data_IF_426079071080
#
_entry.id   IF_426079071080
#
_cell.length_a   1.000
_cell.length_b   1.000
_cell.length_c   1.000
_cell.angle_alpha   90.00
_cell.angle_beta   90.00
_cell.angle_gamma   90.00
#
_symmetry.space_group_name_H-M   'P 1'
#
loop_
_entity.id
_entity.type
_entity.pdbx_description
1 polymer ?
#
# COMPACT_ATOMS: atom_id res chain seq x y z
N UNK A 1 -30.14 -6.16 -12.87
CA UNK A 1 -28.15 -5.71 -11.73
C UNK A 1 -29.36 -4.68 -11.19
N UNK A 2 -28.56 -4.66 -9.80
CA UNK A 2 -28.59 -3.84 -8.56
C UNK A 2 -28.96 -2.04 -9.12
N UNK A 3 -29.55 -1.07 -9.32
CA UNK A 3 -28.93 0.16 -9.31
C UNK A 3 -28.23 1.08 -8.69
N UNK A 4 -28.55 0.61 -7.61
CA UNK A 4 -26.94 1.00 -6.06
C UNK A 4 -26.35 -0.03 -5.93
N UNK A 5 -24.68 0.56 -5.42
CA UNK A 5 -24.37 -0.50 -4.76
C UNK A 5 -23.95 0.30 -3.09
N UNK A 6 -22.96 -0.41 -2.14
CA UNK A 6 -23.04 -0.02 -0.78
C UNK A 6 -21.26 0.08 -0.86
N UNK A 7 -20.77 1.83 -0.57
CA UNK A 7 -19.76 2.08 -0.31
C UNK A 7 -19.44 2.72 0.78
N UNK A 8 -18.38 2.69 1.73
CA UNK A 8 -18.38 3.60 2.92
C UNK A 8 -17.00 5.08 2.31
N UNK A 9 -17.74 6.13 2.98
CA UNK A 9 -17.68 7.67 3.31
C UNK A 9 -16.99 8.02 4.43
N UNK A 10 -16.81 9.69 4.17
CA UNK A 10 -16.78 10.20 5.65
C UNK A 10 -17.49 11.64 5.10
N UNK A 11 -17.74 12.26 5.85
CA UNK A 11 -19.21 13.26 5.44
C UNK A 11 -17.87 14.41 6.09
N UNK A 12 -17.75 14.52 7.94
CA UNK A 12 -17.24 15.01 8.98
C UNK A 12 -15.76 14.22 9.27
N UNK A 13 -14.87 14.68 9.08
CA UNK A 13 -14.03 13.23 10.03
C UNK A 13 -13.93 13.65 11.29
N UNK A 14 -13.61 12.93 11.87
CA UNK A 14 -14.07 12.61 13.57
C UNK A 14 -13.44 11.53 13.99
N UNK A 15 -12.98 10.35 13.58
CA UNK A 15 -12.31 9.25 14.09
C UNK A 15 -13.12 8.18 12.80
N UNK A 16 -12.67 6.94 13.29
CA UNK A 16 -13.46 5.98 13.04
C UNK A 16 -14.56 5.39 13.08
N UNK A 17 -15.68 6.21 14.05
CA UNK A 17 -17.38 6.31 14.06
C UNK A 17 -17.59 7.00 13.23
N UNK A 18 -16.90 8.18 12.39
CA UNK A 18 -17.10 8.96 11.31
C UNK A 18 -17.28 8.34 10.11
N UNK A 19 -16.92 6.97 9.69
CA UNK A 19 -17.17 6.06 8.44
C UNK A 19 -18.83 5.64 8.69
N UNK A 20 -19.49 5.86 7.51
CA UNK A 20 -20.43 5.35 7.09
C UNK A 20 -20.62 4.88 5.59
N UNK A 21 -21.30 3.42 5.75
CA UNK A 21 -21.93 3.28 4.52
C UNK A 21 -23.36 3.17 4.23
N UNK A 22 -23.17 4.29 2.99
CA UNK A 22 -24.07 4.39 1.67
C UNK A 22 -24.03 3.72 0.83
N UNK A 23 -25.88 3.78 0.06
CA UNK A 23 -25.92 3.25 -0.98
C UNK A 23 -25.45 4.42 -2.02
N UNK A 24 -24.72 3.81 -3.02
CA UNK A 24 -24.44 5.06 -4.81
C UNK A 24 -24.97 4.55 -5.70
N UNK A 25 -25.32 5.01 -6.63
CA UNK A 25 -25.66 4.61 -7.78
C UNK A 25 -24.70 4.28 -8.62
N UNK A 26 -25.21 3.02 -9.50
CA UNK A 26 -24.40 2.20 -10.24
C UNK A 26 -24.09 3.11 -11.71
N UNK A 27 -22.39 3.94 -11.76
CA UNK A 27 -22.00 4.74 -12.83
C UNK A 27 -21.70 3.30 -14.08
N UNK A 28 -21.59 3.87 -15.07
CA UNK A 28 -20.96 3.03 -16.38
C UNK A 28 -19.37 3.61 -16.89
N UNK A 29 -18.38 2.65 -16.90
CA UNK A 29 -17.41 3.27 -17.18
C UNK A 29 -17.11 3.64 -18.51
N UNK A 30 -16.66 4.91 -18.35
CA UNK A 30 -16.22 5.82 -19.73
C UNK A 30 -15.04 5.34 -20.32
N UNK A 31 -14.15 5.99 -21.45
CA UNK A 31 -13.15 5.45 -22.23
C UNK A 31 -12.10 5.06 -21.30
N UNK A 32 -11.38 4.01 -21.51
CA UNK A 32 -10.18 3.70 -21.18
C UNK A 32 -10.37 3.11 -19.21
N UNK A 33 -11.99 3.03 -19.15
CA UNK A 33 -12.37 2.67 -17.26
C UNK A 33 -12.74 1.59 -17.17
N UNK A 34 -12.74 0.78 -16.61
CA UNK A 34 -13.24 -0.73 -16.00
C UNK A 34 -14.69 -0.64 -14.81
N UNK A 35 -15.22 -0.89 -14.31
CA UNK A 35 -16.37 -1.05 -13.39
C UNK A 35 -15.52 -2.36 -12.80
N UNK A 36 -15.66 -2.41 -11.61
CA UNK A 36 -14.76 -3.67 -10.77
C UNK A 36 -15.48 -4.01 -9.79
N UNK A 37 -16.29 -5.00 -9.39
CA UNK A 37 -16.67 -5.45 -8.14
C UNK A 37 -15.69 -6.29 -7.48
N UNK A 38 -15.71 -5.39 -6.39
CA UNK A 38 -14.15 -5.60 -5.08
C UNK A 38 -14.64 -6.96 -4.29
N UNK A 39 -13.63 -8.06 -4.29
CA UNK A 39 -13.39 -9.16 -3.87
C UNK A 39 -13.05 -8.56 -2.20
N UNK A 40 -12.39 -7.85 -1.95
CA UNK A 40 -11.22 -7.92 -1.03
C UNK A 40 -10.59 -5.83 -1.09
N UNK A 41 -10.87 -5.06 -0.27
CA UNK A 41 -9.83 -3.91 0.32
C UNK A 41 -9.27 -3.65 1.08
N UNK A 42 -7.82 -3.30 1.56
CA UNK A 42 -7.39 -3.16 2.66
C UNK A 42 -7.35 -1.88 3.13
N UNK A 43 -7.15 -1.78 4.54
CA UNK A 43 -6.86 -0.80 5.23
C UNK A 43 -5.09 -0.21 5.70
N UNK A 44 -5.01 0.47 5.51
CA UNK A 44 -3.66 1.53 5.15
C UNK A 44 -3.76 2.58 6.22
N UNK A 45 -2.22 2.43 6.81
CA UNK A 45 -2.12 3.61 7.29
C UNK A 45 -2.27 5.04 6.83
N UNK A 46 -2.69 5.23 5.96
CA UNK A 46 -2.93 6.35 5.24
C UNK A 46 -4.68 6.97 5.10
N UNK A 47 -5.22 5.45 5.51
CA UNK A 47 -6.53 5.58 5.66
C UNK A 47 -7.15 6.55 6.69
N UNK A 48 -6.40 5.74 7.84
CA UNK A 48 -6.23 6.34 9.55
C UNK A 48 -6.40 7.94 8.93
N UNK A 49 -5.13 8.18 8.23
CA UNK A 49 -4.91 9.84 8.38
C UNK A 49 -5.91 10.32 7.87
N UNK A 50 -6.61 10.10 6.80
CA UNK A 50 -8.09 10.16 5.95
C UNK A 50 -9.19 10.52 7.14
N UNK A 51 -9.47 9.14 8.08
CA UNK A 51 -10.27 9.27 8.52
C UNK A 51 -10.49 10.16 9.81
N UNK A 52 -9.11 10.29 10.59
CA UNK A 52 -8.46 11.65 11.46
C UNK A 52 -9.00 12.54 10.92
N UNK A 53 -8.98 13.31 9.68
CA UNK A 53 -8.76 14.47 9.46
C UNK A 53 -7.44 15.31 9.28
N UNK A 54 -6.62 14.47 9.21
CA UNK A 54 -5.27 15.05 8.81
C UNK A 54 -4.94 15.83 7.50
N UNK A 55 -5.76 14.88 6.60
CA UNK A 55 -5.56 15.72 4.96
C UNK A 55 -6.01 16.94 4.81
N UNK A 56 -7.53 17.03 5.91
CA UNK A 56 -8.32 18.07 5.54
C UNK A 56 -7.63 19.11 5.98
N UNK A 57 -7.12 18.60 7.42
CA UNK A 57 -6.27 20.37 7.56
C UNK A 57 -5.34 20.49 7.26
N UNK A 58 -4.65 19.48 6.71
CA UNK A 58 -3.49 20.29 5.31
C UNK A 58 -4.07 20.65 3.84
N UNK A 59 -4.90 20.86 3.80
CA UNK A 59 -5.91 21.17 2.85
C UNK A 59 -5.69 20.18 1.31
N UNK A 60 -5.30 18.78 1.40
CA UNK A 60 -5.11 18.05 0.51
C UNK A 60 -6.47 17.15 0.35
N UNK A 61 -7.53 17.42 1.62
CA UNK A 61 -8.78 17.43 0.62
C UNK A 61 -9.75 18.17 0.83
N UNK A 62 -10.66 18.44 -0.51
CA UNK A 62 -10.97 19.90 -0.43
C UNK A 62 -12.69 19.26 -0.89
N UNK A 63 -13.16 18.13 -1.00
CA UNK A 63 -14.39 17.81 -1.27
C UNK A 63 -15.93 18.20 -0.25
N UNK A 64 -16.65 18.89 -1.12
CA UNK A 64 -17.65 19.44 -0.06
C UNK A 64 -18.34 18.53 0.45
N UNK A 65 -19.23 17.73 0.40
CA UNK A 65 -20.43 16.54 0.55
C UNK A 65 -19.32 15.46 1.51
N UNK A 66 -18.83 14.96 0.88
CA UNK A 66 -17.70 13.75 1.26
C UNK A 66 -16.90 13.34 0.77
N UNK A 67 -15.88 12.41 1.69
CA UNK A 67 -15.02 11.67 0.85
C UNK A 67 -14.73 9.95 1.25
N UNK A 68 -14.44 9.52 -0.31
CA UNK A 68 -14.56 7.65 -0.40
C UNK A 68 -13.34 7.42 0.43
N UNK A 69 -13.04 6.14 1.30
CA UNK A 69 -12.41 5.70 1.64
C UNK A 69 -11.36 4.20 0.69
N UNK A 70 -10.18 4.40 1.25
CA UNK A 70 -9.56 2.96 0.85
C UNK A 70 -8.28 3.16 -1.02
N UNK A 71 -7.79 2.75 -0.56
CA UNK A 71 -6.56 2.76 -1.56
C UNK A 71 -6.70 1.36 -2.68
N UNK A 72 -6.22 0.34 -1.98
CA UNK A 72 -6.24 -0.93 -2.48
C UNK A 72 -7.30 -1.88 -2.81
N UNK A 73 -7.47 -2.80 -3.91
CA UNK A 73 -9.03 -3.63 -4.12
C UNK A 73 -8.22 -4.33 -4.94
N UNK A 74 -8.84 -5.62 -4.83
CA UNK A 74 -8.73 -7.15 -6.19
C UNK A 74 -10.31 -7.52 -6.20
N UNK A 75 -10.38 -7.91 -7.45
CA UNK A 75 -12.25 -7.92 -7.92
C UNK A 75 -11.89 -8.33 -9.28
N UNK A 76 -13.11 -8.58 -9.74
CA UNK A 76 -13.40 -9.08 -11.10
C UNK A 76 -14.17 -8.08 -11.92
N UNK A 77 -13.84 -7.59 -13.06
CA UNK A 77 -14.04 -6.34 -14.00
C UNK A 77 -15.77 -7.08 -14.00
N UNK A 78 -16.57 -6.60 -14.09
CA UNK A 78 -17.85 -6.72 -14.54
C UNK A 78 -18.62 -5.92 -15.60
N UNK A 79 -18.24 -4.66 -16.12
CA UNK A 79 -18.19 -3.67 -17.10
C UNK A 79 -16.88 -2.92 -17.79
N UNK A 80 -16.61 -2.53 -18.78
CA UNK A 80 -15.16 -2.12 -19.33
C UNK A 80 -16.23 -0.67 -20.72
N UNK A 81 -15.20 0.20 -20.60
CA UNK A 81 -15.48 1.30 -21.32
C UNK A 81 -14.85 1.23 -22.47
N UNK A 82 -15.18 1.66 -23.82
CA UNK A 82 -14.31 1.87 -25.39
C UNK A 82 -13.14 1.85 -24.75
N UNK A 83 -12.19 1.34 -25.77
CA UNK A 83 -10.92 1.41 -25.78
C UNK A 83 -10.27 0.13 -24.55
N UNK A 84 -10.91 -0.48 -23.89
CA UNK A 84 -9.63 -1.04 -22.84
C UNK A 84 -10.10 -2.59 -23.57
N UNK A 85 -8.36 -3.18 -23.68
CA UNK A 85 -8.98 -4.52 -23.86
C UNK A 85 -8.97 -5.98 -22.84
N UNK A 86 -9.19 -5.39 -21.57
CA UNK A 86 -9.08 -6.39 -20.56
C UNK A 86 -10.66 -6.97 -20.47
N UNK A 87 -11.00 -8.43 -20.91
CA UNK A 87 -12.18 -9.20 -20.95
C UNK A 87 -13.16 -8.76 -19.56
N UNK A 88 -14.20 -8.37 -19.89
CA UNK A 88 -15.04 -8.56 -18.48
C UNK A 88 -15.39 -10.10 -18.34
N UNK A 89 -15.00 -10.29 -16.66
CA UNK A 89 -14.73 -11.22 -16.06
C UNK A 89 -13.28 -11.35 -15.61
N UNK A 90 -12.74 -10.96 -16.07
CA UNK A 90 -11.13 -10.50 -15.42
C UNK A 90 -10.99 -10.32 -13.91
N UNK A 91 -10.17 -10.97 -13.45
CA UNK A 91 -9.76 -11.50 -12.15
C UNK A 91 -8.58 -10.02 -12.11
N UNK A 92 -9.11 -8.89 -11.45
CA UNK A 92 -7.64 -7.58 -11.55
C UNK A 92 -7.60 -7.22 -10.09
N UNK A 93 -5.80 -6.41 -9.60
CA UNK A 93 -6.08 -5.57 -8.19
C UNK A 93 -5.54 -4.46 -8.75
N UNK A 94 -5.63 -3.15 -8.18
CA UNK A 94 -5.43 -2.11 -8.12
C UNK A 94 -5.31 -1.19 -7.01
N UNK A 95 -4.63 0.17 -7.34
CA UNK A 95 -4.52 1.25 -6.64
C UNK A 95 -4.90 2.59 -7.04
N UNK A 96 -5.72 2.58 -6.13
CA UNK A 96 -6.43 4.06 -6.12
C UNK A 96 -5.91 4.71 -5.60
N UNK A 97 -5.05 6.42 -5.97
CA UNK A 97 -3.99 6.78 -5.52
C UNK A 97 -5.18 8.27 -5.16
N UNK A 98 -4.49 9.11 -4.53
CA UNK A 98 -4.90 10.40 -4.10
C UNK A 98 -6.00 10.27 -2.82
N UNK A 99 -6.73 11.37 -2.15
CA UNK A 99 -7.18 11.46 -0.98
C UNK A 99 -8.97 12.15 -1.28
N UNK A 100 -8.48 13.17 -2.41
CA UNK A 100 -9.66 14.15 -3.05
C UNK A 100 -10.44 13.49 -3.86
N UNK A 101 -11.69 12.24 -3.58
CA UNK A 101 -12.38 11.73 -4.00
C UNK A 101 -14.06 11.55 -3.42
N UNK A 102 -14.76 10.92 -4.51
CA UNK A 102 -16.40 10.73 -3.67
C UNK A 102 -16.20 8.65 -3.14
N UNK A 103 -15.85 8.67 -4.14
CA UNK A 103 -15.62 6.94 -3.71
C UNK A 103 -14.08 6.50 -3.94
N UNK A 104 -13.69 5.52 -2.99
CA UNK A 104 -12.62 4.87 -2.51
C UNK A 104 -12.85 3.11 -2.91
N UNK A 105 -12.12 2.63 -2.46
CA UNK A 105 -11.96 0.85 -2.37
C UNK A 105 -12.77 0.28 -1.48
N UNK A 106 -13.53 0.67 -0.51
CA UNK A 106 -13.90 0.42 0.20
C UNK A 106 -15.91 0.28 -0.04
N UNK A 107 -15.81 -0.28 -1.24
CA UNK A 107 -17.28 -0.71 -1.91
C UNK A 107 -17.07 -1.87 -2.43
N UNK A 108 -18.61 -1.89 -2.52
CA UNK A 108 -18.60 -3.24 -3.57
C UNK A 108 -18.60 -3.11 -5.02
N UNK A 109 -18.49 -2.26 -5.52
CA UNK A 109 -17.81 -1.95 -6.53
C UNK A 109 -16.98 -0.61 -7.24
N UNK A 110 -16.41 -0.25 -8.36
CA UNK A 110 -15.77 0.71 -8.16
C UNK A 110 -15.18 0.96 -9.29
N UNK A 111 -15.75 2.55 -10.45
CA UNK A 111 -14.54 2.42 -11.67
C UNK A 111 -13.32 3.18 -11.78
N UNK A 112 -12.80 2.56 -12.29
CA UNK A 112 -11.31 2.71 -12.31
C UNK A 112 -10.76 2.54 -13.60
N UNK A 113 -9.30 3.66 -14.06
CA UNK A 113 -8.91 3.72 -14.99
C UNK A 113 -8.00 2.19 -15.47
N UNK A 114 -8.04 1.43 -16.87
CA UNK A 114 -7.30 -0.12 -16.70
C UNK A 114 -5.88 0.27 -16.98
N UNK A 115 -5.08 1.50 -17.09
CA UNK A 115 -3.57 1.43 -16.79
C UNK A 115 -3.24 1.00 -15.51
N UNK A 116 -4.47 1.29 -14.72
CA UNK A 116 -3.94 1.12 -12.76
C UNK A 116 -4.35 0.24 -12.37
N UNK A 117 -4.54 -0.65 -12.88
CA UNK A 117 -4.65 -2.22 -12.60
C UNK A 117 -4.30 -3.13 -13.37
N UNK A 118 -4.17 -4.32 -12.86
CA UNK A 118 -3.36 -5.75 -13.50
C UNK A 118 -4.21 -6.77 -13.40
N UNK A 119 -3.84 -7.77 -14.29
CA UNK A 119 -4.64 -8.74 -14.04
C UNK A 119 -3.89 -9.97 -12.54
N UNK A 120 -4.93 -10.71 -11.90
CA UNK A 120 -4.65 -11.58 -10.73
C UNK A 120 -4.03 -12.67 -11.67
N UNK A 121 -2.68 -13.30 -11.25
CA UNK A 121 -2.72 -14.71 -11.39
C UNK A 121 -3.21 -15.74 -10.82
N UNK A 122 -3.83 -16.48 -12.00
CA UNK A 122 -4.85 -17.67 -11.53
C UNK A 122 -4.79 -18.48 -10.21
N UNK A 123 -3.11 -18.69 -9.73
CA UNK A 123 -2.57 -19.23 -8.37
C UNK A 123 -2.83 -18.30 -7.02
N UNK A 124 -3.43 -17.06 -7.49
CA UNK A 124 -2.87 -15.90 -6.45
C UNK A 124 -4.60 -15.72 -5.78
N UNK A 125 -5.24 -16.09 -4.84
CA UNK A 125 -6.64 -15.81 -4.70
C UNK A 125 -6.71 -14.17 -4.25
N UNK A 126 -7.94 -13.52 -4.96
CA UNK A 126 -8.26 -11.89 -4.77
C UNK A 126 -8.37 -11.57 -3.52
N UNK A 127 -8.46 -12.17 -2.16
CA UNK A 127 -8.15 -11.74 -1.19
C UNK A 127 -6.97 -11.08 -0.56
N UNK A 128 -5.75 -12.31 -1.02
CA UNK A 128 -4.16 -11.91 -1.32
C UNK A 128 -3.61 -11.10 -1.81
N UNK A 129 -4.34 -10.80 -3.10
CA UNK A 129 -4.20 -10.05 -4.20
C UNK A 129 -4.14 -8.30 -3.86
N UNK A 130 -5.40 -8.29 -3.24
CA UNK A 130 -5.77 -7.43 -2.22
C UNK A 130 -4.61 -6.43 -1.53
N UNK A 131 -3.65 -7.13 -1.04
CA UNK A 131 -2.81 -6.69 -0.21
C UNK A 131 -1.22 -6.34 -0.94
N UNK A 132 -1.67 -6.15 -2.13
CA UNK A 132 -0.15 -6.33 -3.00
C UNK A 132 0.03 -4.69 -3.22
N UNK A 133 -1.02 -4.09 -3.65
CA UNK A 133 -1.01 -2.46 -4.84
C UNK A 133 -0.10 -1.94 -4.23
N UNK A 134 -0.75 -1.11 -3.12
CA UNK A 134 0.07 0.30 -2.34
C UNK A 134 1.70 -0.51 -2.09
N UNK A 135 1.53 -1.22 -0.88
CA UNK A 135 2.69 -1.66 -0.50
C UNK A 135 3.96 -2.17 -1.63
N UNK A 136 3.25 -2.92 -2.41
CA UNK A 136 4.31 -3.48 -3.66
C UNK A 136 4.93 -2.69 -4.30
N UNK A 137 3.67 -1.92 -4.76
CA UNK A 137 3.90 -0.08 -5.51
C UNK A 137 4.94 0.93 -4.48
N UNK A 138 4.91 0.82 -3.76
CA UNK A 138 5.81 1.55 -2.72
C UNK A 138 7.31 0.92 -2.58
N UNK A 139 7.03 -0.15 -2.35
CA UNK A 139 8.24 -0.83 -2.10
C UNK A 139 9.50 -0.85 -3.48
N UNK A 140 8.62 -1.26 -4.51
CA UNK A 140 9.48 -1.01 -5.66
C UNK A 140 10.15 0.22 -6.20
N UNK A 141 9.05 1.27 -5.95
CA UNK A 141 9.29 2.64 -6.21
C UNK A 141 10.69 3.16 -5.45
N UNK A 142 9.99 3.01 -3.77
CA UNK A 142 11.47 3.24 -3.11
C UNK A 142 13.13 2.64 -3.37
N UNK A 143 12.66 1.92 -3.62
CA UNK A 143 14.00 0.86 -4.45
C UNK A 143 14.69 1.13 -5.54
N UNK A 144 13.46 1.81 -6.46
CA UNK A 144 14.13 2.73 -7.64
C UNK A 144 14.93 3.88 -7.26
N UNK A 145 14.52 4.69 -5.99
CA UNK A 145 15.12 5.63 -5.21
C UNK A 145 16.67 5.33 -4.60
N UNK A 146 16.86 4.15 -4.34
CA UNK A 146 17.89 3.69 -3.94
C UNK A 146 18.73 3.66 -4.75
N UNK A 147 18.66 3.12 -5.92
CA UNK A 147 19.28 3.15 -7.07
C UNK A 147 20.12 1.57 -6.81
N UNK A 148 21.25 1.31 -7.91
CA UNK A 148 21.96 0.40 -7.96
C UNK A 148 22.97 -0.16 -6.58
N UNK A 149 23.12 -1.30 -5.85
CA UNK A 149 23.67 -1.22 -4.86
C UNK A 149 24.94 -1.35 -5.02
N UNK A 150 25.79 -1.74 -6.21
CA UNK A 150 27.17 -1.67 -6.20
C UNK A 150 27.62 -2.89 -5.24
N UNK A 151 27.00 -3.56 -4.49
CA UNK A 151 27.15 -4.69 -3.28
C UNK A 151 27.18 -3.87 -1.92
N UNK A 152 27.01 -2.42 -1.94
CA UNK A 152 26.42 -1.56 -0.83
C UNK A 152 25.50 -2.12 -0.01
N UNK A 153 25.82 -2.10 1.86
CA UNK A 153 24.69 -2.47 2.89
C UNK A 153 23.29 -1.44 2.85
N UNK A 154 22.39 -2.31 2.76
CA UNK A 154 20.98 -2.06 3.19
C UNK A 154 20.28 -1.77 4.47
N UNK A 155 20.04 -0.94 5.47
CA UNK A 155 18.85 -1.24 6.41
C UNK A 155 17.69 -1.33 6.20
N UNK A 156 17.22 -2.00 5.79
CA UNK A 156 15.62 -1.74 5.90
C UNK A 156 14.60 -1.57 7.32
N UNK A 157 13.91 -0.34 7.66
CA UNK A 157 13.74 -0.61 8.98
C UNK A 157 12.06 -1.21 8.67
N UNK A 158 11.08 -1.20 9.94
CA UNK A 158 10.41 -2.15 9.61
C UNK A 158 10.01 -3.34 8.71
N UNK A 159 11.32 -4.18 9.08
CA UNK A 159 11.42 -5.12 7.79
C UNK A 159 10.32 -6.58 7.86
N UNK A 160 9.55 -6.44 8.92
CA UNK A 160 8.61 -7.46 9.52
C UNK A 160 7.02 -7.00 9.00
N UNK A 161 7.12 -5.57 8.16
CA UNK A 161 5.88 -4.59 8.12
C UNK A 161 5.44 -5.48 6.72
N UNK A 162 4.51 -4.26 6.08
CA UNK A 162 4.31 -4.97 4.49
C UNK A 162 4.60 -4.41 3.38
N UNK A 163 5.37 -3.20 3.66
CA UNK A 163 6.65 -2.46 2.56
C UNK A 163 7.81 -2.95 3.03
N UNK A 164 8.35 -2.72 4.33
CA UNK A 164 9.66 -3.35 4.83
C UNK A 164 10.18 -5.09 3.81
N UNK A 165 9.13 -5.54 4.18
CA UNK A 165 8.83 -7.01 3.61
C UNK A 165 9.40 -7.19 2.33
N UNK A 166 8.24 -6.46 1.34
CA UNK A 166 8.97 -6.56 0.33
C UNK A 166 9.79 -5.44 -0.32
N UNK A 167 10.15 -4.44 0.44
CA UNK A 167 11.70 -3.96 0.23
C UNK A 167 13.01 -4.97 0.13
N UNK A 168 12.94 -5.91 1.33
CA UNK A 168 14.34 -6.91 1.27
C UNK A 168 14.17 -7.82 -0.15
N UNK A 169 13.13 -8.11 -0.58
CA UNK A 169 13.04 -9.28 -1.71
C UNK A 169 13.31 -8.62 -2.89
N UNK A 170 12.79 -7.23 -3.04
CA UNK A 170 12.66 -6.26 -4.27
C UNK A 170 14.34 -6.10 -4.23
N UNK A 171 15.11 -5.19 -3.25
CA UNK A 171 16.21 -4.57 -3.22
C UNK A 171 17.22 -5.88 -2.79
N UNK A 172 16.86 -6.79 -2.86
CA UNK A 172 18.07 -8.18 -3.08
C UNK A 172 18.34 -8.99 -4.53
N UNK A 173 16.96 -8.61 -5.64
CA UNK A 173 17.35 -8.61 -6.41
C UNK A 173 18.05 -7.60 -7.18
N UNK A 174 18.25 -6.78 -6.67
CA UNK A 174 18.91 -5.18 -7.02
C UNK A 174 20.52 -5.56 -6.26
N UNK A 175 21.11 -6.58 -5.62
CA UNK A 175 22.12 -7.04 -5.27
C UNK A 175 22.46 -6.07 -4.27
N UNK A 176 21.47 -5.31 -3.67
CA UNK A 176 21.84 -4.85 -1.86
C UNK A 176 22.28 -6.20 -0.87
N UNK A 177 23.35 -5.72 -0.19
CA UNK A 177 23.02 -6.58 1.14
C UNK A 177 22.43 -6.10 2.30
N UNK A 178 21.10 -6.91 2.50
CA UNK A 178 19.70 -6.42 2.98
C UNK A 178 20.03 -6.89 4.45
N UNK A 179 19.85 -5.89 5.45
CA UNK A 179 19.82 -6.04 6.99
C UNK A 179 18.15 -5.82 7.35
N UNK A 180 17.35 -6.39 7.73
CA UNK A 180 16.34 -6.42 7.94
C UNK A 180 16.47 -5.82 9.71
N UNK A 181 15.94 -4.43 9.88
CA UNK A 181 15.41 -4.23 11.17
C UNK A 181 13.92 -4.37 11.88
N UNK A 182 13.52 -4.90 12.94
CA UNK A 182 12.52 -5.16 13.35
C UNK A 182 12.62 -5.69 14.44
N UNK A 183 11.51 -6.07 15.45
CA UNK A 183 11.37 -6.54 16.82
C UNK A 183 12.12 -7.77 17.02
N UNK A 184 12.71 -8.38 17.59
CA UNK A 184 13.49 -9.81 17.98
C UNK A 184 12.04 -11.02 17.66
N UNK A 185 11.10 -10.88 18.14
CA UNK A 185 9.82 -11.78 17.90
C UNK A 185 9.38 -11.95 16.25
N UNK A 186 10.02 -10.72 15.29
CA UNK A 186 10.30 -11.04 14.01
C UNK A 186 11.16 -11.54 12.99
N UNK A 187 12.62 -12.21 14.06
CA UNK A 187 13.61 -12.40 13.63
C UNK A 187 13.73 -13.41 12.46
N UNK A 188 12.93 -14.71 12.85
CA UNK A 188 12.79 -15.74 12.05
C UNK A 188 12.12 -15.13 10.59
N UNK A 189 10.89 -14.20 11.08
CA UNK A 189 10.28 -14.02 9.30
C UNK A 189 11.17 -12.77 8.47
N UNK A 190 11.89 -12.26 9.32
CA UNK A 190 13.02 -11.68 8.74
C UNK A 190 14.55 -12.24 7.41
N UNK A 191 14.59 -13.31 8.43
CA UNK A 191 15.58 -14.38 7.73
C UNK A 191 15.03 -15.02 6.84
N UNK A 192 13.92 -15.47 7.30
CA UNK A 192 13.21 -16.30 6.23
C UNK A 192 12.76 -15.33 4.93
N UNK A 193 13.01 -14.07 5.05
CA UNK A 193 13.06 -13.77 3.50
C UNK A 193 14.69 -13.36 2.59
N UNK A 194 15.42 -14.27 3.77
CA UNK A 194 16.88 -13.77 3.37
C UNK A 194 17.66 -12.52 3.23
N UNK A 195 17.12 -11.78 4.55
CA UNK A 195 18.06 -11.09 4.81
C UNK A 195 18.97 -11.20 6.32
N UNK A 196 19.43 -10.41 6.38
CA UNK A 196 20.56 -10.35 8.14
C UNK A 196 19.20 -9.84 8.81
N UNK A 197 19.06 -9.90 10.22
CA UNK A 197 18.54 -9.08 10.87
C UNK A 197 19.45 -8.54 12.38
N UNK A 198 18.27 -7.38 12.62
CA UNK A 198 19.08 -6.93 13.78
C UNK A 198 17.73 -6.27 14.28
N UNK A 199 17.95 -6.18 15.96
CA UNK A 199 16.49 -5.15 16.79
C UNK A 199 17.12 -4.21 17.17
N UNK A 200 18.46 -3.91 16.78
CA UNK A 200 18.74 -2.47 17.49
C UNK A 200 20.06 -2.33 16.44
N UNK A 201 19.85 -1.64 15.17
CA UNK A 201 20.72 -1.34 14.44
C UNK A 201 21.65 0.20 14.68
N UNK A 202 22.55 -0.32 14.47
CA UNK A 202 23.83 0.99 14.79
C UNK A 202 23.84 1.40 13.64
N UNK A 203 24.19 3.10 13.14
CA UNK A 203 24.88 3.86 12.97
C UNK A 203 25.75 3.23 11.61
N UNK A 204 25.91 3.87 10.50
CA UNK A 204 26.88 3.24 9.24
C UNK A 204 26.54 2.96 8.10
N UNK A 205 25.08 2.64 7.85
CA UNK A 205 24.17 2.18 6.65
C UNK A 205 24.74 2.93 5.09
N UNK A 206 25.04 2.58 4.24
CA UNK A 206 25.29 3.56 2.59
C UNK A 206 24.16 3.78 2.57
N UNK A 207 23.19 3.07 2.88
CA UNK A 207 21.39 3.29 2.37
C UNK A 207 20.51 2.62 3.74
N UNK A 208 19.02 3.59 3.89
CA UNK A 208 18.51 3.27 4.71
C UNK A 208 17.27 3.37 3.87
N UNK A 209 16.21 2.08 3.94
CA UNK A 209 14.79 2.42 3.82
C UNK A 209 13.78 2.41 4.82
N UNK A 210 13.46 3.57 4.86
CA UNK A 210 12.80 3.54 5.97
C UNK A 210 10.99 3.10 6.03
N UNK A 211 10.77 1.69 6.11
CA UNK A 211 9.24 1.69 6.24
C UNK A 211 9.10 1.74 7.13
N UNK A 212 9.57 1.94 8.44
CA UNK A 212 8.49 1.88 9.56
C UNK A 212 8.52 3.60 10.38
N UNK A 213 8.88 4.34 9.02
CA UNK A 213 8.20 5.63 9.39
C UNK A 213 9.33 6.57 10.73
N UNK A 214 10.61 6.05 11.01
CA UNK A 214 11.04 6.70 11.71
C UNK A 214 11.55 8.31 11.68
N UNK A 215 12.00 8.22 10.75
CA UNK A 215 12.73 9.76 10.03
C UNK A 215 14.17 10.44 10.17
N UNK A 216 13.77 11.23 11.02
CA UNK A 216 15.17 11.76 11.60
C UNK A 216 16.25 10.15 11.94
N UNK A 217 15.48 9.72 13.12
CA UNK A 217 16.16 8.86 14.11
C UNK A 217 16.24 7.33 12.79
N UNK A 218 15.56 7.20 11.58
CA UNK A 218 16.12 6.35 10.34
C UNK A 218 17.13 6.81 9.45
N UNK A 219 17.35 8.28 9.71
CA UNK A 219 18.64 8.86 8.93
C UNK A 219 19.73 9.50 9.53
N UNK A 220 19.98 9.30 10.98
CA UNK A 220 20.94 8.88 12.13
C UNK A 220 21.58 8.15 11.19
N UNK A 221 20.83 6.61 11.22
CA UNK A 221 21.75 5.35 10.95
C UNK A 221 22.45 5.37 9.45
N UNK A 222 22.25 6.27 8.88
CA UNK A 222 23.53 6.43 6.97
C UNK A 222 24.56 6.96 7.18
N UNK A 223 25.33 6.67 6.94
CA UNK A 223 26.61 7.45 6.52
C UNK A 223 26.54 8.30 6.17
N UNK A 224 27.94 8.72 6.30
CA UNK A 224 27.81 10.15 5.54
C UNK A 224 28.00 9.99 4.20
N UNK A 225 27.38 10.58 3.56
CA UNK A 225 27.28 10.95 1.93
C UNK A 225 25.92 9.44 1.48
N UNK A 226 25.65 9.29 2.41
CA UNK A 226 24.73 7.72 2.26
C UNK A 226 23.34 8.21 1.60
N UNK A 227 22.48 7.09 1.38
CA UNK A 227 21.26 7.85 0.58
C UNK A 227 20.23 7.09 1.96
N UNK A 228 19.03 8.10 2.34
CA UNK A 228 17.93 7.71 2.98
C UNK A 228 16.48 8.03 2.09
N UNK A 229 15.54 6.37 1.98
CA UNK A 229 14.61 7.10 1.64
C UNK A 229 13.58 6.32 2.18
N UNK A 230 12.58 7.20 2.91
CA UNK A 230 11.55 7.07 3.75
C UNK A 230 10.11 6.93 3.09
N UNK A 231 8.76 6.94 3.25
CA UNK A 231 7.73 6.42 2.74
C UNK A 231 6.74 7.59 3.48
N UNK A 232 5.68 8.18 2.25
CA UNK A 232 4.94 9.31 2.29
C UNK A 232 3.48 8.75 3.17
N UNK A 233 2.83 8.96 4.00
CA UNK A 233 2.53 10.65 4.15
C UNK A 233 3.81 11.12 4.94
N UNK A 234 4.74 10.59 5.57
CA UNK A 234 5.54 10.89 7.03
C UNK A 234 6.03 12.13 6.14
N UNK A 235 7.05 13.12 6.94
CA UNK A 235 7.95 13.76 6.20
C UNK A 235 9.24 13.72 5.66
N UNK A 236 9.82 13.65 4.78
CA UNK A 236 10.87 13.44 4.51
C UNK A 236 12.27 14.45 5.58
N UNK A 237 12.83 13.70 6.29
CA UNK A 237 13.93 15.01 7.32
C UNK A 237 15.14 15.30 6.62
N UNK A 238 15.46 16.52 6.92
CA UNK A 238 15.94 17.48 6.67
C UNK A 238 17.21 16.84 6.14
N UNK A 239 17.90 16.92 4.92
CA UNK A 239 18.92 16.38 4.61
C UNK A 239 20.49 17.44 5.25
N UNK A 240 21.14 16.05 5.88
CA UNK A 240 22.50 16.53 6.57
C UNK A 240 23.32 15.51 6.08
N UNK A 241 24.32 15.97 6.37
CA UNK A 241 25.82 14.81 6.49
C UNK A 241 26.42 14.84 4.99
N UNK A 242 25.88 15.42 3.67
CA UNK A 242 25.94 15.06 2.67
C UNK A 242 24.73 13.77 2.20
N UNK A 243 23.66 13.10 3.36
CA UNK A 243 23.09 12.25 2.44
C UNK A 243 22.20 12.56 2.17
N UNK A 244 21.52 11.88 0.86
CA UNK A 244 20.42 12.06 -0.10
C UNK A 244 19.13 11.50 0.41
N UNK A 245 18.07 12.30 0.47
CA UNK A 245 16.62 12.02 1.19
C UNK A 245 16.05 12.04 0.22
N UNK A 246 15.39 10.83 0.31
CA UNK A 246 13.17 10.97 -0.59
C UNK A 246 12.74 10.55 0.44
N UNK A 247 11.73 10.77 -0.36
CA UNK A 247 10.20 10.40 0.46
C UNK A 247 9.22 9.73 -0.76
N UNK A 248 9.23 8.42 -0.69
CA UNK A 248 8.47 7.81 -2.17
C UNK A 248 6.88 7.80 -1.86
N UNK A 249 6.19 8.38 -2.65
CA UNK A 249 4.98 8.84 -2.27
C UNK A 249 4.11 7.23 -3.40
N UNK A 250 3.72 5.83 -3.05
CA UNK A 250 3.31 5.54 -4.13
C UNK A 250 2.16 5.84 -5.02
N UNK A 251 2.54 5.65 -6.52
CA UNK A 251 1.76 5.86 -7.53
C UNK A 251 1.22 4.74 -8.39
N UNK A 252 0.09 4.61 -8.84
CA UNK A 252 -0.36 3.49 -9.62
C UNK A 252 0.46 3.06 -10.88
N UNK A 253 0.74 2.07 -11.17
CA UNK A 253 1.09 1.45 -12.24
C UNK A 253 1.09 -0.07 -12.44
N UNK A 254 0.07 -0.44 -13.62
CA UNK A 254 -0.70 -1.27 -13.62
C UNK A 254 0.36 -2.55 -13.85
N UNK A 255 1.58 -1.76 -15.10
CA UNK A 255 2.40 -2.84 -15.83
C UNK A 255 3.32 -3.08 -14.33
N UNK A 256 4.05 -2.26 -13.41
CA UNK A 256 4.58 -2.90 -12.58
C UNK A 256 3.80 -3.63 -11.57
N UNK A 257 2.40 -3.27 -10.96
CA UNK A 257 1.85 -3.95 -10.43
C UNK A 257 1.36 -5.80 -10.89
N UNK A 258 1.09 -6.01 -12.46
CA UNK A 258 1.23 -7.03 -13.12
C UNK A 258 2.57 -8.13 -11.96
N UNK A 259 3.84 -7.23 -12.24
CA UNK A 259 5.36 -8.16 -11.89
C UNK A 259 5.60 -8.35 -10.66
N UNK A 260 4.63 -7.43 -10.00
CA UNK A 260 4.56 -7.95 -8.02
C UNK A 260 3.44 -8.53 -8.11
N UNK A 261 2.48 -9.06 -8.40
CA UNK A 261 1.30 -10.35 -8.36
C UNK A 261 2.19 -11.29 -8.71
N UNK A 262 2.79 -11.49 -9.93
CA UNK A 262 3.57 -12.38 -10.34
C UNK A 262 4.34 -13.19 -9.75
N UNK A 263 5.30 -11.90 -8.66
CA UNK A 263 6.11 -12.31 -7.32
C UNK A 263 5.89 -12.71 -6.72
N UNK A 264 4.34 -12.39 -5.87
CA UNK A 264 3.78 -12.82 -4.70
C UNK A 264 3.02 -14.23 -5.10
N UNK A 265 2.63 -14.47 -6.61
CA UNK A 265 1.87 -15.98 -6.87
C UNK A 265 3.23 -17.19 -7.00
N UNK A 266 4.44 -16.95 -7.22
CA UNK A 266 5.63 -18.02 -7.28
C UNK A 266 6.02 -17.57 -5.74
N UNK A 267 5.77 -16.96 -4.84
CA UNK A 267 5.84 -16.86 -3.13
C UNK A 267 7.54 -16.07 -3.08
N UNK A 268 7.84 -15.38 -3.99
CA UNK A 268 8.85 -14.61 -4.04
C UNK A 268 8.71 -13.25 -3.04
N UNK A 269 7.71 -12.80 -3.03
CA UNK A 269 6.89 -11.45 -2.62
C UNK A 269 5.85 -12.37 -1.28
N UNK A 270 5.49 -11.58 0.12
CA UNK A 270 4.77 -12.17 0.63
C UNK A 270 3.78 -11.97 1.02
N UNK A 271 2.75 -12.46 0.14
CA UNK A 271 0.93 -12.15 0.62
C UNK A 271 0.40 -12.28 2.18
N UNK A 272 0.37 -10.87 2.90
CA UNK A 272 0.04 -11.21 4.12
C UNK A 272 -1.13 -10.78 4.77
N UNK A 273 -2.43 -11.56 4.86
CA UNK A 273 -3.72 -11.08 5.37
C UNK A 273 -3.42 -11.93 6.75
N UNK A 274 -3.80 -10.30 7.43
CA UNK A 274 -3.79 -10.74 9.00
C UNK A 274 -5.18 -11.13 9.48
N UNK A 275 -6.69 -10.36 8.90
CA UNK A 275 -7.68 -11.01 8.81
C UNK A 275 -8.65 -10.12 7.72
N UNK A 276 -9.37 -11.27 7.20
CA UNK A 276 -10.56 -10.91 6.72
C UNK A 276 -11.98 -10.29 7.09
N UNK A 277 -12.61 -9.48 7.18
CA UNK A 277 -13.61 -8.77 7.93
C UNK A 277 -14.77 -7.94 7.10
N UNK A 278 -15.88 -8.10 7.12
CA UNK A 278 -17.03 -7.49 6.32
C UNK A 278 -16.86 -5.81 6.68
N UNK A 279 -17.29 -5.06 5.36
CA UNK A 279 -17.15 -4.08 5.40
C UNK A 279 -17.49 -2.98 6.10
N UNK A 280 -18.93 -3.85 6.56
CA UNK A 280 -19.79 -2.93 7.84
C UNK A 280 -19.00 -2.78 9.13
N UNK A 281 -17.53 -3.60 9.20
CA UNK A 281 -16.75 -3.30 10.52
C UNK A 281 -15.59 -2.69 9.99
N UNK A 282 -15.51 -1.78 8.77
CA UNK A 282 -14.43 -1.01 8.74
C UNK A 282 -13.86 -0.17 10.03
N UNK A 283 -15.05 0.54 10.98
CA UNK A 283 -14.62 1.71 12.20
C UNK A 283 -13.55 0.60 12.76
N UNK A 284 -14.04 -0.91 13.11
CA UNK A 284 -13.40 -1.59 14.04
C UNK A 284 -11.88 -2.09 13.39
N UNK A 285 -11.71 -2.41 12.10
CA UNK A 285 -10.35 -2.55 11.02
C UNK A 285 -9.75 -1.41 11.58
N UNK A 286 -10.23 0.03 11.50
CA UNK A 286 -9.08 0.76 11.29
C UNK A 286 -8.81 1.20 12.99
N UNK A 287 -9.71 1.10 13.90
CA UNK A 287 -9.06 1.14 15.64
C UNK A 287 -8.06 -0.44 15.75
N UNK A 288 -7.70 -1.09 15.18
CA UNK A 288 -7.27 -2.38 15.34
C UNK A 288 -5.77 -2.07 14.51
N UNK A 289 -6.44 -1.31 13.34
CA UNK A 289 -4.57 -0.88 12.51
C UNK A 289 -3.90 0.30 13.30
N UNK A 290 -4.79 0.89 13.75
CA UNK A 290 -4.10 2.19 14.61
C UNK A 290 -3.80 1.51 15.93
N UNK A 291 -3.70 0.68 16.67
CA UNK A 291 -2.92 -0.22 17.62
C UNK A 291 -1.75 -0.62 17.44
N UNK A 292 -1.47 -0.51 16.04
CA UNK A 292 0.16 -1.21 15.45
C UNK A 292 0.24 -3.13 16.26
N UNK A 293 1.12 -3.05 15.96
CA UNK A 293 1.40 -4.62 15.76
C UNK A 293 1.03 -5.69 14.82
N UNK A 294 0.20 -5.28 14.08
CA UNK A 294 -0.44 -6.29 12.76
C UNK A 294 0.97 -6.83 12.37
N UNK A 295 1.02 -8.25 11.79
CA UNK A 295 1.63 -8.62 10.83
C UNK A 295 0.33 -9.29 9.56
N UNK A 296 0.82 -8.37 8.08
CA UNK A 296 -0.14 -8.53 6.97
C UNK A 296 -1.15 -7.19 7.76
N UNK A 297 -2.10 -7.55 6.33
CA UNK A 297 -3.34 -6.57 6.65
C UNK A 297 -4.61 -6.68 6.50
N UNK A 298 -5.29 -6.04 7.17
CA UNK A 298 -6.73 -6.48 7.67
C UNK A 298 -7.46 -6.01 5.76
N UNK A 299 -7.90 -6.90 5.26
CA UNK A 299 -8.86 -6.92 4.28
C UNK A 299 -10.14 -6.81 4.66
N UNK A 300 -11.34 -5.94 4.63
CA UNK A 300 -12.61 -5.63 4.43
C UNK A 300 -12.85 -5.98 3.18
N UNK A 301 -14.54 -7.34 2.99
CA UNK A 301 -14.68 -7.69 2.33
C UNK A 301 -16.19 -7.06 2.01
N UNK A 302 -16.48 -6.23 0.89
CA UNK A 302 -18.20 -6.08 0.57
C UNK A 302 -19.75 -6.87 0.73
#
# INVERSE_FOLDING_TARGET
MPSTFRAAIIRTPGGPESIEIIDVPVAEPGPGQVRVQIAGATVNPVDLGVVAGVFHQLGLIDQPDHVGLGWDFAGTVIAAGPGVDIPVGSRVAGLVAGFDRDYGTYAEQLVVAASDIALVPDGLGLVAAATVPVNGLAAAQLVDLLGDSAGRDLLVTGAAGTVGGYVIALAQDRGWRVTGSARATDEKFVRGLGADFTASPEPGWDAVADAAALQDEGLALVRDGGVFVGVRPSAAPAPQRGITVHAVQARPDGARLAQLLEATASGHLPARVHAVVPLVDAADAHRAVAKGGVRGKYVLRP
#
